data_IF_516621891389
#
_entry.id   IF_516621891389
#
_cell.length_a   1.000
_cell.length_b   1.000
_cell.length_c   1.000
_cell.angle_alpha   90.00
_cell.angle_beta   90.00
_cell.angle_gamma   90.00
#
_symmetry.space_group_name_H-M   'P 1'
#
loop_
_entity.id
_entity.type
_entity.pdbx_description
1 polymer ?
#
# COMPACT_ATOMS: atom_id res chain seq x y z
N UNK A 1 19.06 8.08 -11.81
CA UNK A 1 18.38 7.28 -11.53
C UNK A 1 18.41 5.93 -12.22
N UNK A 2 18.33 4.67 -12.12
CA UNK A 2 18.72 3.41 -12.95
C UNK A 2 17.98 2.36 -12.27
N UNK A 3 18.11 1.30 -13.04
CA UNK A 3 17.38 -0.45 -13.58
C UNK A 3 19.00 -1.20 -13.76
N UNK A 4 19.16 -2.02 -12.36
CA UNK A 4 19.71 -3.26 -13.17
C UNK A 4 19.67 -4.08 -14.18
N UNK A 5 19.54 -4.65 -15.02
CA UNK A 5 19.95 -5.96 -15.46
C UNK A 5 20.47 -7.02 -15.21
N UNK A 6 19.73 -7.98 -14.29
CA UNK A 6 19.56 -8.97 -13.80
C UNK A 6 20.57 -10.71 -14.22
N UNK A 7 20.65 -10.11 -15.91
CA UNK A 7 21.55 -11.02 -16.50
C UNK A 7 23.04 -10.78 -16.53
N UNK A 8 23.88 -9.91 -16.18
CA UNK A 8 25.05 -9.36 -16.85
C UNK A 8 25.34 -8.28 -15.66
N UNK A 9 26.88 -8.16 -15.43
CA UNK A 9 27.70 -7.59 -14.86
C UNK A 9 27.28 -6.16 -15.43
N UNK A 10 27.52 -5.00 -15.03
CA UNK A 10 27.15 -3.55 -15.09
C UNK A 10 28.34 -2.55 -14.36
N UNK A 11 28.81 -1.98 -15.59
CA UNK A 11 29.60 -0.69 -15.30
C UNK A 11 29.48 0.56 -15.95
N UNK A 12 29.48 1.00 -14.83
CA UNK A 12 29.45 2.67 -15.09
C UNK A 12 30.67 3.35 -14.36
N UNK A 13 31.89 3.20 -15.57
CA UNK A 13 33.01 4.16 -15.12
C UNK A 13 33.66 4.75 -15.18
N UNK A 14 34.84 5.86 -14.95
CA UNK A 14 35.55 6.52 -14.86
C UNK A 14 36.83 6.94 -15.33
N UNK A 15 37.61 6.04 -15.02
CA UNK A 15 38.89 6.75 -16.40
C UNK A 15 40.33 6.67 -15.96
N UNK A 16 41.05 5.55 -15.86
CA UNK A 16 42.47 5.48 -16.63
C UNK A 16 43.48 6.33 -15.87
N UNK A 17 42.95 6.84 -14.39
CA UNK A 17 44.67 7.45 -13.74
C UNK A 17 43.54 7.68 -12.19
N UNK A 18 44.88 7.64 -11.46
CA UNK A 18 44.66 7.01 -9.70
C UNK A 18 43.83 8.40 -9.43
N UNK A 19 44.08 9.62 -9.77
CA UNK A 19 43.36 10.34 -9.02
C UNK A 19 42.07 11.08 -9.32
N UNK A 20 41.45 11.08 -10.07
CA UNK A 20 40.50 11.54 -10.30
C UNK A 20 38.92 11.21 -11.38
N UNK A 21 38.12 9.80 -10.51
CA UNK A 21 37.55 9.13 -11.02
C UNK A 21 36.14 8.64 -10.01
N UNK A 22 34.88 8.84 -10.90
CA UNK A 22 33.65 8.26 -10.28
C UNK A 22 33.01 7.39 -10.86
N UNK A 23 32.53 6.01 -10.40
CA UNK A 23 32.00 4.92 -10.91
C UNK A 23 30.90 3.85 -10.36
N UNK A 24 29.93 3.99 -10.63
CA UNK A 24 29.20 3.48 -10.76
C UNK A 24 28.77 1.55 -11.09
N UNK A 25 29.20 0.59 -9.96
CA UNK A 25 29.93 -0.82 -10.81
C UNK A 25 28.35 -1.59 -9.95
N UNK A 26 27.46 -2.22 -11.05
CA UNK A 26 26.90 -3.84 -10.45
C UNK A 26 27.37 -4.64 -10.84
N UNK A 27 27.68 -5.48 -9.64
CA UNK A 27 28.40 -7.02 -9.91
C UNK A 27 27.02 -7.79 -9.66
N UNK A 28 26.52 -8.62 -11.39
CA UNK A 28 25.86 -9.89 -11.19
C UNK A 28 26.28 -10.70 -10.00
N UNK A 29 27.28 -11.11 -10.36
CA UNK A 29 27.71 -12.43 -9.20
C UNK A 29 27.76 -12.26 -7.64
N UNK A 30 27.83 -11.03 -7.34
CA UNK A 30 27.58 -10.64 -5.69
C UNK A 30 26.42 -9.67 -5.76
N UNK A 31 25.64 -9.53 -6.56
CA UNK A 31 24.48 -9.10 -6.51
C UNK A 31 24.24 -7.37 -6.34
N UNK A 32 25.41 -6.93 -5.92
CA UNK A 32 25.72 -5.77 -5.05
C UNK A 32 26.15 -4.19 -5.67
N UNK A 33 25.56 -3.18 -5.36
CA UNK A 33 26.27 -1.90 -5.71
C UNK A 33 27.29 -1.27 -5.37
N UNK A 34 28.44 -1.10 -6.23
CA UNK A 34 29.83 -0.46 -5.71
C UNK A 34 29.59 0.99 -6.46
N UNK A 35 30.73 1.65 -5.41
CA UNK A 35 31.21 3.18 -5.80
C UNK A 35 32.39 3.39 -5.88
N UNK A 36 33.29 3.60 -7.21
CA UNK A 36 34.52 4.01 -7.29
C UNK A 36 34.70 5.52 -6.96
N UNK A 37 35.74 6.20 -6.08
CA UNK A 37 35.71 7.70 -6.42
C UNK A 37 36.83 7.85 -5.62
N UNK A 38 37.95 7.73 -6.67
CA UNK A 38 39.49 8.62 -6.62
C UNK A 38 40.60 7.37 -5.37
N UNK A 39 39.93 7.11 -4.71
CA UNK A 39 40.31 6.15 -3.49
C UNK A 39 38.76 5.25 -3.48
N UNK A 40 38.93 3.42 -3.29
CA UNK A 40 38.49 2.58 -3.36
C UNK A 40 37.32 2.72 -2.20
N UNK A 41 36.11 3.77 -2.59
CA UNK A 41 34.81 2.98 -1.34
C UNK A 41 33.95 2.01 -1.67
N UNK A 42 34.39 0.93 -0.50
CA UNK A 42 33.87 -0.12 -0.75
C UNK A 42 32.23 -0.32 -0.25
N UNK A 43 31.26 0.25 -0.55
CA UNK A 43 29.75 -0.23 -0.32
C UNK A 43 29.35 -1.86 -1.16
N UNK A 44 29.03 -2.79 -0.39
CA UNK A 44 29.35 -3.86 -1.18
C UNK A 44 27.83 -4.40 -0.56
N UNK A 45 26.50 -4.01 -1.00
CA UNK A 45 25.39 -4.33 -0.50
C UNK A 45 24.48 -4.67 -2.02
N UNK A 46 24.05 -5.74 -1.59
CA UNK A 46 23.05 -6.34 -2.51
C UNK A 46 21.56 -5.22 -3.20
N UNK A 47 21.42 -5.09 -4.41
CA UNK A 47 20.08 -4.28 -4.85
C UNK A 47 19.10 -5.19 -4.26
N UNK A 48 18.54 -4.62 -3.37
CA UNK A 48 17.08 -5.12 -2.51
C UNK A 48 16.08 -4.24 -3.68
N UNK A 49 16.04 -3.34 -4.69
CA UNK A 49 15.20 -2.98 -5.41
C UNK A 49 15.35 -3.02 -6.97
N UNK A 50 14.21 -2.86 -7.71
CA UNK A 50 14.53 -2.97 -9.12
C UNK A 50 15.06 -1.69 -10.18
N UNK A 51 15.04 -0.32 -8.93
CA UNK A 51 15.65 0.84 -9.10
C UNK A 51 16.18 1.39 -7.99
N UNK A 52 16.81 2.34 -8.13
CA UNK A 52 18.01 3.04 -7.26
C UNK A 52 18.11 4.45 -7.17
N UNK A 53 17.68 5.28 -6.90
CA UNK A 53 17.89 7.11 -6.78
C UNK A 53 19.22 7.09 -6.55
N UNK A 54 20.39 7.40 -6.83
CA UNK A 54 21.75 7.79 -6.43
C UNK A 54 22.16 9.16 -6.35
N UNK A 55 22.46 9.81 -5.36
CA UNK A 55 23.18 11.33 -4.86
C UNK A 55 24.33 11.16 -4.45
N UNK A 56 24.73 12.04 -4.96
CA UNK A 56 26.49 12.49 -4.74
C UNK A 56 26.08 14.33 -4.78
N UNK A 57 26.77 14.10 -3.60
CA UNK A 57 27.65 15.41 -3.04
C UNK A 57 28.46 15.57 -3.26
N UNK A 58 29.32 16.37 -3.55
CA UNK A 58 30.92 16.26 -3.78
C UNK A 58 31.51 17.91 -3.74
N UNK A 59 32.32 18.14 -2.93
CA UNK A 59 32.35 19.56 -2.21
C UNK A 59 33.65 19.55 -1.64
N UNK A 60 34.67 18.35 -2.21
CA UNK A 60 36.31 18.64 -1.87
C UNK A 60 36.83 18.24 -0.68
N UNK A 61 36.53 18.50 0.42
CA UNK A 61 36.44 18.29 1.89
C UNK A 61 35.99 16.56 2.13
N UNK A 62 34.45 16.91 2.41
CA UNK A 62 33.37 15.62 2.55
C UNK A 62 32.46 15.42 2.25
N UNK A 63 32.71 14.82 0.93
CA UNK A 63 31.31 14.75 -0.38
C UNK A 63 31.16 12.97 0.35
N UNK A 64 29.62 12.60 0.19
CA UNK A 64 28.64 12.21 0.30
C UNK A 64 27.51 11.30 -0.56
N UNK A 65 26.99 10.40 -0.43
CA UNK A 65 26.78 9.20 -1.55
C UNK A 65 25.37 8.91 -0.10
N UNK A 66 24.06 9.19 -1.43
CA UNK A 66 23.00 8.55 -0.53
C UNK A 66 22.05 7.74 -1.93
N UNK A 67 21.76 6.76 -1.19
CA UNK A 67 20.72 5.68 -1.87
C UNK A 67 19.87 5.56 -1.21
N UNK A 68 18.49 6.08 -2.10
CA UNK A 68 17.08 6.12 -1.71
C UNK A 68 16.67 7.02 -0.60
N UNK A 69 17.69 8.00 -0.41
CA UNK A 69 17.85 8.87 0.81
C UNK A 69 18.52 8.74 2.05
N UNK A 70 19.21 7.66 2.01
CA UNK A 70 19.95 7.26 3.12
C UNK A 70 21.35 7.54 2.78
N UNK A 71 21.76 8.28 3.53
CA UNK A 71 23.48 8.24 3.92
C UNK A 71 24.32 6.72 4.34
N UNK A 72 24.63 6.60 2.81
CA UNK A 72 25.84 4.94 2.58
C UNK A 72 26.91 5.22 2.39
N UNK A 73 27.40 6.85 1.93
CA UNK A 73 28.80 6.81 2.32
C UNK A 73 29.03 8.02 2.72
N UNK A 74 30.44 8.33 3.04
CA UNK A 74 31.34 9.82 3.12
C UNK A 74 32.57 9.80 2.98
N UNK A 75 33.46 10.64 2.63
CA UNK A 75 35.00 10.75 2.27
C UNK A 75 35.46 11.99 1.08
N UNK A 76 36.96 12.02 1.65
CA UNK A 76 36.82 13.03 0.81
C UNK A 76 37.71 12.40 -0.83
N UNK A 77 36.87 13.34 -2.24
CA UNK A 77 37.11 12.74 -3.50
C UNK A 77 38.19 13.85 -3.87
N UNK A 78 38.67 14.79 -3.20
CA UNK A 78 40.03 15.71 -3.52
C UNK A 78 39.20 17.24 -3.94
N UNK A 79 39.85 17.93 -4.45
CA UNK A 79 38.59 19.11 -5.36
C UNK A 79 38.80 18.74 -6.47
N UNK A 80 37.87 18.30 -6.81
CA UNK A 80 37.40 17.80 -8.54
C UNK A 80 36.47 18.84 -8.73
N UNK A 81 36.72 19.34 -10.42
CA UNK A 81 35.84 19.74 -10.91
C UNK A 81 35.89 18.48 -11.82
N UNK A 82 34.19 18.42 -12.16
CA UNK A 82 33.77 17.56 -12.93
C UNK A 82 34.50 17.84 -14.39
N UNK A 83 35.35 17.32 -14.90
CA UNK A 83 35.12 17.73 -16.22
C UNK A 83 35.13 16.94 -17.14
N UNK A 84 33.90 16.67 -18.14
CA UNK A 84 33.64 15.34 -18.70
C UNK A 84 32.91 14.78 -18.00
N UNK A 85 31.50 14.50 -17.83
CA UNK A 85 30.66 13.87 -17.85
C UNK A 85 30.38 12.88 -18.80
N UNK A 86 30.98 11.28 -18.37
CA UNK A 86 30.55 10.01 -19.20
C UNK A 86 29.58 9.12 -18.51
N UNK A 87 28.47 9.06 -19.54
CA UNK A 87 27.05 8.48 -18.66
C UNK A 87 26.94 6.96 -19.21
N UNK A 88 26.95 5.68 -18.85
CA UNK A 88 26.72 4.54 -19.58
C UNK A 88 28.12 3.81 -19.89
N UNK A 89 28.59 4.06 -20.13
CA UNK A 89 30.21 3.30 -20.51
C UNK A 89 31.24 3.32 -19.78
N UNK A 90 32.06 2.42 -19.85
CA UNK A 90 33.57 2.39 -19.18
C UNK A 90 34.36 3.09 -20.80
N UNK A 91 35.36 4.33 -19.87
CA UNK A 91 36.24 4.69 -21.10
C UNK A 91 37.16 4.35 -21.92
N UNK A 92 37.24 3.12 -22.09
CA UNK A 92 37.76 2.52 -23.77
C UNK A 92 36.69 1.84 -24.47
N UNK A 93 35.56 1.96 -24.25
CA UNK A 93 34.25 1.71 -25.03
C UNK A 93 33.86 0.35 -25.46
N UNK A 94 34.37 -0.92 -24.58
CA UNK A 94 33.95 -2.14 -24.66
C UNK A 94 33.44 -2.37 -23.69
N UNK A 95 32.80 -2.24 -22.56
CA UNK A 95 31.37 -2.09 -21.55
C UNK A 95 30.86 -0.87 -21.75
N UNK A 96 29.35 -1.24 -21.43
CA UNK A 96 28.36 -0.21 -21.57
C UNK A 96 27.46 -0.77 -20.50
N UNK A 97 27.01 0.43 -19.84
CA UNK A 97 25.69 -0.16 -18.98
C UNK A 97 24.87 -0.40 -20.03
N UNK A 98 24.51 -1.50 -19.27
CA UNK A 98 22.94 -2.19 -19.70
C UNK A 98 22.07 -2.51 -18.86
N UNK A 99 21.64 -1.25 -18.80
CA UNK A 99 20.16 -0.82 -17.99
C UNK A 99 19.80 0.46 -18.85
N UNK A 100 18.53 0.97 -18.35
CA UNK A 100 18.09 2.07 -18.41
C UNK A 100 18.21 3.45 -17.51
N UNK A 101 18.72 4.65 -18.35
CA UNK A 101 19.05 5.99 -17.13
C UNK A 101 17.97 6.37 -17.61
N UNK A 102 17.09 6.71 -16.49
CA UNK A 102 15.51 7.76 -16.72
C UNK A 102 15.97 9.35 -16.29
N UNK A 103 16.89 9.73 -15.77
CA UNK A 103 16.74 10.98 -15.41
C UNK A 103 18.20 10.91 -14.60
N UNK A 104 19.37 12.51 -15.09
CA UNK A 104 20.42 12.85 -14.39
C UNK A 104 20.08 14.16 -14.22
N UNK A 105 21.00 15.11 -13.06
CA UNK A 105 20.52 16.29 -12.51
C UNK A 105 21.77 16.60 -12.19
N UNK A 106 22.56 17.82 -13.00
CA UNK A 106 23.57 18.26 -12.65
C UNK A 106 23.66 19.79 -12.06
N UNK A 107 24.12 19.91 -10.63
CA UNK A 107 23.90 21.46 -9.91
C UNK A 107 25.52 22.12 -9.82
N UNK A 108 25.36 23.30 -10.34
CA UNK A 108 27.08 23.75 -10.30
C UNK A 108 27.14 24.46 -8.92
N UNK A 109 26.03 24.57 -7.87
CA UNK A 109 25.96 24.96 -6.51
C UNK A 109 26.43 23.29 -5.53
N UNK A 110 26.87 23.89 -4.15
CA UNK A 110 26.53 22.63 -3.75
C UNK A 110 24.50 23.15 -2.68
N UNK A 111 24.20 21.87 -2.99
CA UNK A 111 22.95 22.01 -1.98
C UNK A 111 23.23 21.67 -0.65
N UNK A 112 21.89 22.07 -0.63
CA UNK A 112 21.85 21.24 1.55
C UNK A 112 20.95 20.16 1.27
N UNK A 113 21.05 19.90 2.44
CA UNK A 113 20.41 18.65 2.07
C UNK A 113 18.94 18.51 2.46
N UNK A 114 18.36 20.12 2.78
CA UNK A 114 16.75 20.29 2.25
C UNK A 114 16.66 19.75 1.06
N UNK A 115 17.35 21.03 0.38
CA UNK A 115 17.02 20.54 -1.21
C UNK A 115 17.80 19.45 -1.63
N UNK A 116 18.53 18.88 -1.43
CA UNK A 116 18.60 16.87 -1.79
C UNK A 116 17.22 16.68 -1.62
N UNK A 117 16.91 16.29 -0.27
CA UNK A 117 15.66 15.78 -0.03
C UNK A 117 14.17 16.43 -1.27
N UNK A 118 14.13 17.59 -1.37
CA UNK A 118 13.21 17.81 -2.50
C UNK A 118 13.61 17.41 -3.55
N UNK A 119 14.50 17.56 -4.37
CA UNK A 119 14.86 16.82 -5.42
C UNK A 119 14.99 15.48 -5.76
N UNK A 120 15.16 14.62 -4.69
CA UNK A 120 14.62 13.16 -4.36
C UNK A 120 13.01 13.08 -4.38
N UNK A 121 12.45 13.78 -3.13
CA UNK A 121 10.86 13.46 -3.72
C UNK A 121 10.42 14.14 -4.77
N UNK A 122 10.86 14.55 -5.87
CA UNK A 122 10.61 15.43 -6.79
C UNK A 122 10.51 14.01 -7.73
N UNK A 123 11.85 13.22 -7.88
CA UNK A 123 11.88 12.13 -8.75
C UNK A 123 10.91 11.43 -8.01
N UNK A 124 10.78 11.09 -6.58
CA UNK A 124 10.36 9.80 -6.52
C UNK A 124 8.78 10.22 -6.93
N UNK A 125 7.92 11.10 -6.66
CA UNK A 125 6.74 11.49 -7.08
C UNK A 125 6.61 11.37 -8.44
N UNK A 126 7.25 11.46 -9.72
CA UNK A 126 7.68 11.56 -10.90
C UNK A 126 7.18 10.49 -11.47
N UNK A 127 8.63 9.21 -10.70
CA UNK A 127 8.69 7.98 -11.24
C UNK A 127 7.94 6.84 -10.40
N UNK A 128 7.46 7.16 -9.23
CA UNK A 128 6.49 6.28 -8.55
C UNK A 128 6.15 7.02 -7.84
N UNK A 129 4.55 7.71 -8.53
CA UNK A 129 3.40 8.55 -7.28
C UNK A 129 2.80 7.94 -6.49
N UNK A 130 2.65 8.28 -5.19
CA UNK A 130 1.86 7.50 -4.47
C UNK A 130 1.15 7.26 -4.83
N UNK A 131 0.36 6.06 -3.40
CA UNK A 131 -0.99 5.52 -3.90
C UNK A 131 -2.07 6.60 -3.62
N UNK A 132 -2.92 5.87 -4.57
CA UNK A 132 -4.17 6.96 -4.49
C UNK A 132 -5.56 6.20 -4.87
N UNK A 133 -6.66 5.82 -3.89
CA UNK A 133 -7.46 4.96 -3.67
C UNK A 133 -8.57 5.74 -4.64
N UNK A 134 -8.78 7.14 -4.62
CA UNK A 134 -9.69 8.01 -5.17
C UNK A 134 -10.02 8.29 -4.49
N UNK A 135 -11.83 8.83 -5.10
CA UNK A 135 -12.75 8.74 -4.16
C UNK A 135 -13.62 7.65 -3.79
N UNK A 136 -14.18 7.76 -2.42
CA UNK A 136 -15.52 7.03 -1.69
C UNK A 136 -16.01 6.16 -2.89
N UNK A 137 -16.21 5.28 -2.30
CA UNK A 137 -17.47 4.17 -3.32
C UNK A 137 -18.49 4.41 -2.70
N UNK A 138 -19.90 4.59 -3.98
CA UNK A 138 -20.96 3.97 -2.92
C UNK A 138 -21.55 3.83 -3.60
N UNK A 139 -21.84 2.42 -3.35
CA UNK A 139 -22.95 1.53 -3.84
C UNK A 139 -24.29 1.79 -3.53
N UNK A 140 -25.37 2.41 -4.36
CA UNK A 140 -26.62 3.08 -3.90
C UNK A 140 -27.63 1.54 -3.56
N UNK A 141 -27.58 0.91 -4.23
CA UNK A 141 -28.46 -0.75 -4.18
C UNK A 141 -27.51 -1.72 -4.10
N UNK A 142 -28.31 -3.08 -3.85
CA UNK A 142 -27.20 -4.27 -3.71
C UNK A 142 -25.91 -4.34 -2.92
N UNK A 143 -25.91 -5.88 -2.89
CA UNK A 143 -24.65 -5.96 -1.46
C UNK A 143 -23.46 -6.87 -2.94
N UNK A 144 -23.35 -6.77 -4.10
CA UNK A 144 -22.54 -7.61 -4.59
C UNK A 144 -21.10 -6.94 -4.56
N UNK A 145 -20.00 -7.91 -4.75
CA UNK A 145 -18.45 -7.62 -4.63
C UNK A 145 -18.51 -6.57 -5.48
N UNK A 146 -17.68 -5.73 -5.03
CA UNK A 146 -17.32 -4.43 -5.25
C UNK A 146 -15.44 -4.28 -5.45
N UNK A 147 -15.12 -3.93 -6.80
CA UNK A 147 -12.91 -3.79 -7.16
C UNK A 147 -12.63 -3.03 -6.65
N UNK A 148 -11.68 -2.66 -5.90
CA UNK A 148 -10.87 -2.08 -5.53
C UNK A 148 -9.54 -1.72 -6.72
N UNK A 149 -9.80 -1.37 -7.71
CA UNK A 149 -8.58 -1.12 -8.17
C UNK A 149 -8.02 -0.16 -8.78
N UNK A 150 -8.14 0.48 -8.01
CA UNK A 150 -7.28 1.87 -8.25
C UNK A 150 -5.78 1.90 -7.28
N UNK A 151 -5.88 0.79 -6.67
CA UNK A 151 -4.44 0.49 -6.08
C UNK A 151 -3.11 0.08 -6.84
N UNK A 152 -4.19 -0.67 -8.01
CA UNK A 152 -2.64 -1.18 -9.08
C UNK A 152 -2.15 0.11 -9.94
N UNK A 153 -0.32 -0.21 -9.61
CA UNK A 153 0.39 0.71 -10.38
C UNK A 153 1.45 0.16 -10.94
N UNK A 154 1.98 0.13 -11.93
CA UNK A 154 3.31 -0.78 -12.87
C UNK A 154 4.18 -0.40 -11.62
N UNK A 155 4.85 0.40 -10.79
CA UNK A 155 5.83 0.72 -9.76
C UNK A 155 5.42 0.08 -8.30
N UNK A 156 4.35 -0.30 -8.16
CA UNK A 156 4.33 -0.54 -7.11
C UNK A 156 4.77 -2.78 -7.13
N UNK A 157 5.82 -3.01 -5.73
CA UNK A 157 5.80 -4.19 -5.87
C UNK A 157 5.57 -5.25 -4.37
N UNK A 158 4.66 -4.34 -3.60
CA UNK A 158 3.83 -5.41 -2.71
C UNK A 158 3.20 -4.25 -2.39
N UNK A 159 2.01 -5.26 -1.80
CA UNK A 159 0.16 -4.38 -1.14
C UNK A 159 0.02 -5.27 0.52
N UNK A 160 -0.44 -4.28 1.03
CA UNK A 160 -0.93 -4.70 2.25
C UNK A 160 -2.24 -4.22 2.83
N UNK A 161 -3.38 -4.87 2.37
CA UNK A 161 -4.97 -4.24 2.75
C UNK A 161 -5.08 -4.33 4.48
N UNK A 162 -5.71 -3.60 4.89
CA UNK A 162 -6.42 -4.02 6.23
C UNK A 162 -7.34 -5.55 6.42
N UNK A 163 -7.43 -5.70 5.19
CA UNK A 163 -7.94 -6.94 5.14
C UNK A 163 -7.28 -7.77 5.60
N UNK A 164 -5.95 -7.88 5.24
CA UNK A 164 -4.95 -9.16 5.08
C UNK A 164 -4.89 -9.55 3.88
N UNK A 165 -5.07 -9.06 3.30
CA UNK A 165 -5.14 -9.15 1.43
C UNK A 165 -3.94 -8.64 0.69
N UNK A 166 -3.13 -9.35 0.24
CA UNK A 166 -1.85 -9.02 -1.13
C UNK A 166 -1.52 -8.98 -1.81
N UNK A 167 -2.91 -9.02 -2.70
CA UNK A 167 -3.04 -8.61 -4.14
C UNK A 167 -3.10 -7.12 -4.32
N UNK A 168 -2.97 -7.02 -6.21
CA UNK A 168 -3.50 -5.00 -6.18
C UNK A 168 -4.41 -4.92 -6.49
N UNK A 169 -5.81 -5.59 -6.51
CA UNK A 169 -7.46 -5.76 -6.33
C UNK A 169 -8.12 -6.36 -5.73
N UNK A 170 -8.55 -6.00 -4.23
CA UNK A 170 -9.77 -6.63 -3.75
C UNK A 170 -10.98 -6.18 -4.08
N UNK A 171 -11.59 -7.60 -3.37
CA UNK A 171 -13.23 -7.19 -3.55
C UNK A 171 -13.84 -7.18 -2.13
N UNK A 172 -14.59 -6.38 -2.10
CA UNK A 172 -15.25 -6.02 -1.01
C UNK A 172 -16.43 -6.10 -1.09
N UNK A 173 -17.55 -6.76 -0.02
CA UNK A 173 -19.66 -6.06 -0.18
C UNK A 173 -19.80 -6.14 1.17
N UNK A 174 -18.87 -5.53 2.61
CA UNK A 174 -18.92 -5.11 3.41
C UNK A 174 -18.76 -3.04 3.57
N UNK A 175 -19.70 -2.43 3.85
CA UNK A 175 -19.66 -1.31 3.89
C UNK A 175 -18.16 -1.03 5.19
N UNK A 176 -17.40 0.34 5.14
CA UNK A 176 -15.99 0.08 5.42
C UNK A 176 -15.24 0.97 5.28
N UNK A 177 -14.07 1.40 6.02
CA UNK A 177 -12.79 1.93 5.52
C UNK A 177 -11.78 0.40 4.98
N UNK A 178 -11.34 0.53 3.73
CA UNK A 178 -10.44 0.45 3.46
C UNK A 178 -9.12 0.67 3.38
N UNK A 179 -8.12 0.69 3.86
CA UNK A 179 -6.71 0.76 4.07
C UNK A 179 -5.61 0.11 3.19
N UNK A 180 -4.82 0.35 2.28
CA UNK A 180 -3.62 0.05 1.31
C UNK A 180 -2.21 0.57 2.29
N UNK A 181 -1.49 -0.24 2.45
CA UNK A 181 0.20 0.29 2.28
C UNK A 181 0.94 -0.33 1.01
N UNK A 182 1.64 0.12 0.11
CA UNK A 182 2.06 -0.14 -0.99
C UNK A 182 3.66 0.02 -0.70
N UNK A 183 4.57 -0.68 -1.34
CA UNK A 183 5.68 -0.82 -1.15
C UNK A 183 5.94 -0.26 -3.15
N UNK A 184 6.48 -0.01 -3.61
CA UNK A 184 6.85 0.94 -4.38
C UNK A 184 8.92 0.23 -5.00
N UNK A 185 8.70 0.79 -6.17
CA UNK A 185 10.04 -0.22 -6.85
C UNK A 185 11.27 0.62 -6.72
N UNK A 186 11.19 1.68 -5.51
CA UNK A 186 12.25 2.37 -4.79
C UNK A 186 12.19 2.04 -3.72
N UNK A 187 11.22 1.07 -2.56
CA UNK A 187 11.38 0.80 -1.29
C UNK A 187 10.54 1.45 -0.62
N UNK A 188 10.05 2.46 -1.00
CA UNK A 188 9.05 3.50 -0.57
C UNK A 188 7.89 3.27 0.09
N UNK A 189 7.27 2.86 1.07
CA UNK A 189 6.07 3.19 1.88
C UNK A 189 5.14 4.37 1.21
N UNK A 190 3.64 3.96 0.45
CA UNK A 190 3.09 4.77 0.66
C UNK A 190 1.79 4.12 1.08
N UNK A 191 0.80 4.73 1.89
CA UNK A 191 -0.63 4.29 2.50
C UNK A 191 -2.11 5.47 1.94
N UNK A 192 -2.92 4.47 1.61
CA UNK A 192 -4.58 5.68 1.38
C UNK A 192 -5.37 4.71 1.60
N UNK A 193 -6.57 5.39 2.04
CA UNK A 193 -7.83 5.08 2.65
C UNK A 193 -9.10 5.14 2.01
N UNK A 194 -9.91 4.47 1.37
CA UNK A 194 -11.32 4.43 0.65
C UNK A 194 -11.92 4.06 1.37
N UNK A 195 -13.57 4.86 1.36
CA UNK A 195 -14.74 4.39 2.26
C UNK A 195 -15.44 4.14 1.58
N UNK A 196 -16.25 2.66 1.79
CA UNK A 196 -16.79 2.00 0.72
C UNK A 196 -18.35 1.97 1.62
N UNK A 197 -19.45 2.17 0.87
CA UNK A 197 -20.63 2.61 1.44
C UNK A 197 -21.46 1.77 0.30
N UNK A 198 -22.65 0.91 1.18
CA UNK A 198 -23.16 -0.13 0.63
C UNK A 198 -24.90 0.91 1.45
N UNK A 199 -25.69 -0.36 0.84
CA UNK A 199 -27.22 -0.34 1.93
C UNK A 199 -27.08 -0.27 3.33
N UNK A 200 -27.38 0.79 4.18
CA UNK A 200 -27.51 0.10 5.65
C UNK A 200 -28.83 -0.46 5.70
N UNK A 201 -28.33 -1.65 6.44
CA UNK A 201 -28.87 -2.49 6.89
C UNK A 201 -29.33 -2.09 8.59
N UNK A 202 -30.27 -1.92 8.86
CA UNK A 202 -30.51 -1.87 10.20
C UNK A 202 -30.32 -3.08 11.14
N UNK A 203 -29.47 -3.32 11.38
CA UNK A 203 -28.76 -4.72 12.59
C UNK A 203 -28.89 -4.63 13.81
N UNK A 204 -29.87 -5.41 14.76
CA UNK A 204 -30.72 -5.24 15.84
C UNK A 204 -29.04 -5.95 16.38
N UNK A 205 -29.37 -5.43 18.02
CA UNK A 205 -28.21 -6.03 18.66
C UNK A 205 -28.99 -7.16 19.87
N UNK A 206 -28.38 -7.68 20.45
CA UNK A 206 -28.86 -8.93 21.16
C UNK A 206 -29.74 -8.15 22.30
N UNK A 207 -31.03 -8.50 22.66
CA UNK A 207 -31.85 -7.42 23.17
C UNK A 207 -32.75 -8.75 24.28
N UNK A 208 -32.97 -8.71 25.81
CA UNK A 208 -33.60 -8.65 26.47
C UNK A 208 -35.11 -8.50 27.02
N UNK A 209 -36.20 -9.34 26.56
CA UNK A 209 -37.35 -8.68 26.57
C UNK A 209 -38.12 -9.44 27.36
N UNK A 210 -39.25 -8.58 28.00
CA UNK A 210 -39.91 -8.64 29.17
C UNK A 210 -40.89 -9.93 28.72
N UNK A 211 -40.96 -11.01 29.88
CA UNK A 211 -42.32 -11.82 29.10
C UNK A 211 -43.53 -11.86 28.48
N UNK A 212 -44.07 -11.94 27.45
CA UNK A 212 -44.98 -11.63 26.70
C UNK A 212 -45.41 -10.60 25.70
N UNK A 213 -44.30 -9.45 25.94
CA UNK A 213 -43.94 -8.33 24.97
C UNK A 213 -43.13 -9.30 23.63
N UNK A 214 -43.31 -8.49 22.57
CA UNK A 214 -43.36 -8.99 21.51
C UNK A 214 -42.00 -7.62 20.20
N UNK A 215 -40.95 -8.26 19.88
CA UNK A 215 -40.51 -6.87 19.00
C UNK A 215 -40.56 -7.26 17.84
N UNK A 216 -40.50 -5.72 17.26
CA UNK A 216 -40.26 -6.23 15.37
C UNK A 216 -39.39 -5.59 15.38
N UNK A 217 -38.62 -6.72 14.66
CA UNK A 217 -37.23 -5.93 14.08
C UNK A 217 -37.15 -5.82 12.19
N UNK A 218 -37.74 -4.30 12.19
CA UNK A 218 -37.26 -3.98 10.34
C UNK A 218 -35.80 -3.41 10.31
N UNK A 219 -35.67 -3.74 9.01
CA UNK A 219 -33.94 -3.64 8.43
C UNK A 219 -34.36 -2.70 7.88
N UNK A 220 -35.50 -1.60 7.70
CA UNK A 220 -34.95 -0.31 6.73
C UNK A 220 -34.61 -0.02 5.73
N UNK A 221 -34.47 -1.09 5.04
CA UNK A 221 -33.71 -0.80 3.46
C UNK A 221 -34.84 -0.55 2.56
N UNK A 222 -34.20 0.13 1.73
CA UNK A 222 -35.04 1.10 0.50
C UNK A 222 -34.64 0.28 -0.46
N UNK A 223 -35.15 -0.41 -1.61
CA UNK A 223 -35.45 -0.69 -2.53
C UNK A 223 -35.73 -2.28 -2.89
N UNK A 224 -35.41 -2.87 -4.04
CA UNK A 224 -36.01 -3.90 -3.91
C UNK A 224 -35.08 -5.38 -3.74
N UNK A 225 -35.47 -5.99 -2.73
CA UNK A 225 -34.84 -6.98 -2.17
C UNK A 225 -35.76 -7.81 -1.95
N UNK A 226 -35.56 -9.66 -1.76
CA UNK A 226 -36.00 -10.44 -0.96
C UNK A 226 -35.30 -10.98 0.30
N UNK A 227 -36.20 -11.25 0.81
CA UNK A 227 -35.75 -11.20 2.39
C UNK A 227 -36.37 -13.13 2.33
N UNK A 228 -34.88 -13.78 3.48
CA UNK A 228 -35.27 -14.84 4.12
C UNK A 228 -34.87 -14.62 5.32
N UNK A 229 -35.83 -14.86 6.27
CA UNK A 229 -35.40 -14.78 7.93
C UNK A 229 -35.07 -16.05 8.34
N UNK A 230 -33.78 -16.57 8.93
CA UNK A 230 -33.27 -17.99 9.63
C UNK A 230 -34.02 -17.88 11.23
N UNK A 231 -34.64 -19.18 11.43
CA UNK A 231 -35.40 -18.87 13.09
C UNK A 231 -36.66 -18.98 13.05
N UNK A 232 -37.55 -18.18 11.66
CA UNK A 232 -38.85 -18.07 11.18
C UNK A 232 -39.28 -18.85 10.14
N UNK A 233 -38.61 -18.15 9.40
CA UNK A 233 -38.96 -18.32 7.50
C UNK A 233 -39.94 -18.01 6.63
N UNK A 234 -40.05 -16.39 7.40
CA UNK A 234 -40.02 -15.69 6.68
C UNK A 234 -39.90 -14.53 5.99
N UNK A 235 -40.12 -14.17 4.82
CA UNK A 235 -40.03 -13.74 3.45
C UNK A 235 -40.03 -11.79 3.24
N UNK A 236 -40.57 -11.05 4.53
CA UNK A 236 -41.02 -9.77 4.63
C UNK A 236 -39.72 -9.01 5.05
N UNK A 237 -39.77 -7.62 5.17
CA UNK A 237 -38.74 -6.23 5.02
C UNK A 237 -38.55 -6.48 6.73
N UNK A 238 -39.86 -6.77 7.26
CA UNK A 238 -39.71 -6.68 8.84
C UNK A 238 -40.31 -8.35 9.35
N UNK A 239 -39.56 -8.37 10.70
CA UNK A 239 -40.36 -9.76 11.34
C UNK A 239 -41.20 -9.46 12.76
N UNK A 240 -42.24 -9.93 13.29
CA UNK A 240 -42.26 -9.93 14.69
C UNK A 240 -41.93 -11.06 15.75
N UNK A 241 -40.58 -10.64 16.37
CA UNK A 241 -40.57 -11.56 17.04
C UNK A 241 -41.44 -12.23 18.61
N UNK A 242 -41.56 -13.09 19.06
CA UNK A 242 -42.13 -13.45 20.26
C UNK A 242 -42.31 -14.91 20.90
N UNK A 243 -41.18 -15.38 20.26
CA UNK A 243 -40.82 -16.78 20.81
C UNK A 243 -39.10 -16.70 20.70
N UNK A 244 -38.59 -17.20 21.18
CA UNK A 244 -37.02 -17.81 22.04
C UNK A 244 -36.70 -18.40 21.18
N UNK A 245 -35.37 -17.57 20.64
CA UNK A 245 -34.40 -18.67 19.50
C UNK A 245 -33.62 -17.68 19.00
N UNK A 246 -33.16 -18.58 17.72
CA UNK A 246 -31.88 -17.44 17.61
C UNK A 246 -32.35 -17.03 15.50
N UNK A 247 -32.25 -15.86 15.72
CA UNK A 247 -32.65 -15.13 14.10
C UNK A 247 -31.28 -14.56 13.13
N UNK A 248 -31.79 -14.33 12.28
CA UNK A 248 -30.62 -13.87 11.62
C UNK A 248 -31.62 -13.32 9.87
N UNK A 249 -30.96 -12.02 9.35
CA UNK A 249 -31.71 -11.72 7.96
C UNK A 249 -31.31 -12.50 6.66
N UNK A 250 -31.15 -13.16 5.64
CA UNK A 250 -31.07 -12.94 4.79
C UNK A 250 -31.76 -12.16 3.34
N UNK A 251 -30.17 -11.77 3.24
CA UNK A 251 -30.96 -10.34 1.83
C UNK A 251 -30.74 -10.88 0.68
N UNK A 252 -31.24 -11.07 -0.55
CA UNK A 252 -30.93 -11.09 -2.19
C UNK A 252 -31.32 -10.04 -2.48
N UNK A 253 -30.23 -9.47 -3.24
CA UNK A 253 -30.90 -8.15 -4.30
C UNK A 253 -31.12 -8.68 -5.85
N UNK A 254 -31.42 -7.53 -6.52
CA UNK A 254 -31.89 -8.06 -7.81
C UNK A 254 -31.12 -8.53 -8.80
N UNK A 255 -29.58 -8.66 -8.59
CA UNK A 255 -28.42 -8.88 -8.89
C UNK A 255 -28.15 -10.52 -8.87
N UNK A 256 -28.68 -10.48 -7.73
CA UNK A 256 -28.66 -12.23 -6.93
C UNK A 256 -27.52 -12.23 -5.82
N UNK A 257 -27.13 -10.97 -5.30
CA UNK A 257 -26.02 -11.03 -4.31
C UNK A 257 -26.35 -10.92 -2.87
N UNK A 258 -25.93 -11.58 -2.26
CA UNK A 258 -26.79 -12.15 -0.69
C UNK A 258 -26.09 -11.08 0.39
N UNK A 259 -26.63 -10.77 1.74
CA UNK A 259 -25.92 -10.46 2.99
C UNK A 259 -26.53 -11.48 3.43
N UNK A 260 -26.07 -10.95 4.99
CA UNK A 260 -26.39 -11.92 5.70
C UNK A 260 -26.10 -10.99 7.09
N UNK A 261 -26.97 -10.62 7.95
CA UNK A 261 -26.83 -9.99 9.34
C UNK A 261 -25.96 -11.14 10.05
N UNK A 262 -26.07 -10.23 11.49
CA UNK A 262 -25.52 -11.26 12.25
C UNK A 262 -26.70 -11.95 13.07
N UNK A 263 -26.36 -13.04 13.39
CA UNK A 263 -26.96 -13.81 14.21
C UNK A 263 -27.76 -13.41 15.76
N UNK A 264 -28.90 -12.79 15.84
CA UNK A 264 -29.47 -12.37 17.68
C UNK A 264 -29.90 -13.79 17.95
N UNK A 265 -29.97 -13.53 19.44
CA UNK A 265 -30.44 -14.45 20.40
C UNK A 265 -31.66 -13.82 21.23
N UNK A 266 -33.04 -14.11 20.41
CA UNK A 266 -33.81 -13.42 21.20
C UNK A 266 -34.42 -14.64 22.74
N UNK A 267 -34.62 -13.71 23.49
CA UNK A 267 -34.61 -14.69 24.98
C UNK A 267 -35.57 -13.42 25.62
N UNK A 268 -36.34 -14.47 26.63
CA UNK A 268 -37.19 -13.55 27.92
C UNK A 268 -36.82 -13.49 29.36
N UNK A 269 -36.82 -12.55 29.87
CA UNK A 269 -36.47 -11.97 30.76
C UNK A 269 -37.15 -12.62 32.14
N UNK A 270 -36.49 -14.37 32.75
CA UNK A 270 -37.10 -14.76 33.63
C UNK A 270 -37.12 -15.07 34.93
N UNK A 271 -36.94 -13.35 35.48
CA UNK A 271 -37.39 -13.16 37.07
C UNK A 271 -38.77 -13.90 37.46
N UNK A 272 -38.28 -14.99 38.21
CA UNK A 272 -38.91 -15.51 39.30
C UNK A 272 -39.76 -14.09 40.42
N UNK A 273 -40.73 -14.09 39.90
CA UNK A 273 -41.41 -13.26 40.94
C UNK A 273 -41.82 -13.99 42.04
N UNK A 274 -40.87 -14.13 42.69
CA UNK A 274 -40.88 -14.41 44.17
C UNK A 274 -41.58 -13.36 45.21
N UNK A 275 -42.89 -13.54 45.58
CA UNK A 275 -43.96 -12.32 45.83
C UNK A 275 -43.98 -13.15 47.29
N UNK A 276 -42.73 -13.05 48.29
CA UNK A 276 -43.35 -12.99 49.78
C UNK A 276 -44.66 -12.33 50.41
N UNK A 277 -45.40 -12.76 50.93
CA UNK A 277 -46.45 -11.53 51.77
C UNK A 277 -46.45 -11.69 53.08
N UNK A 278 -44.99 -11.53 53.61
CA UNK A 278 -44.17 -11.79 54.84
C UNK A 278 -44.88 -13.18 55.39
N UNK A 279 -44.51 -13.37 56.80
CA UNK A 279 -44.92 -14.45 57.79
C UNK A 279 -46.43 -13.93 58.35
#
# INVERSE_FOLDING_TARGET
MWRPNVGKSQNIFDGITADERMTLYYSYTSRNLRLFAGVNYYYDKDSVFDYTLNTFAVNGESSQYYENSALVGEGNFGTMSITWLTLGCHYNNIQFLNGDIAEVIFMDSLITQETQALIENYLYNKYSPPVNLGYDIRVPYGFCDTAITTAYKPWFTSYEWSTGETDSVIHVNRPGIYTVTVTDIFGFESSDDIRVFYPEVNEFTDTLVCLGETLIWDLELAGDYTYEWYGSGETTQSIELGSVGEFAAILTDTLGCQYKTDTIAFSFDEYELNASIGP
#
